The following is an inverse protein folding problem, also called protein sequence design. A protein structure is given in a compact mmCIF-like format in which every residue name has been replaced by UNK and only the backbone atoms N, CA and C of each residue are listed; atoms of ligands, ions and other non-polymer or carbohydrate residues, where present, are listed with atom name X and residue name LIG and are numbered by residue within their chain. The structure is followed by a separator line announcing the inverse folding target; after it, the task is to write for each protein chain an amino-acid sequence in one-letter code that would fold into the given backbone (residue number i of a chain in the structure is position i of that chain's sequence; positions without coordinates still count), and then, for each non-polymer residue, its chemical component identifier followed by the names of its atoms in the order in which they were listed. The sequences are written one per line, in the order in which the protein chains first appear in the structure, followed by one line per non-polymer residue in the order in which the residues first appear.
data_IF_939974737309
#
_entry.id   IF_939974737309
#
_cell.length_a   1.000
_cell.length_b   1.000
_cell.length_c   1.000
_cell.angle_alpha   90.00
_cell.angle_beta   90.00
_cell.angle_gamma   90.00
#
_symmetry.space_group_name_H-M   'P 1'
#
loop_
_entity.id
_entity.type
_entity.pdbx_description
1 polymer ?
#
# COMPACT_ATOMS: atom_id res chain seq x y z
N UNK A 1 4.05 -26.09 24.83
CA UNK A 1 3.30 -24.99 24.68
C UNK A 1 1.98 -25.11 24.65
N UNK A 2 1.52 -23.84 24.80
CA UNK A 2 -0.15 -24.51 24.78
C UNK A 2 -0.46 -23.23 23.44
N UNK A 3 -1.67 -23.80 22.83
CA UNK A 3 -2.60 -23.08 21.55
C UNK A 3 -2.44 -21.55 21.68
N UNK A 4 -2.59 -21.09 23.03
CA UNK A 4 -2.47 -19.26 23.55
C UNK A 4 -1.22 -18.50 23.36
N UNK A 5 0.10 -19.56 23.63
CA UNK A 5 0.73 -19.00 23.84
C UNK A 5 1.31 -19.04 22.02
N UNK A 6 1.27 -20.19 20.96
CA UNK A 6 1.36 -20.23 19.83
C UNK A 6 0.86 -19.21 19.09
N UNK A 7 -0.76 -18.79 19.53
CA UNK A 7 -1.66 -17.74 18.65
C UNK A 7 -0.99 -16.13 19.33
N UNK A 8 -0.38 -16.14 20.45
CA UNK A 8 0.54 -14.57 20.82
C UNK A 8 1.59 -14.73 19.84
N UNK A 9 2.20 -15.90 19.74
CA UNK A 9 3.74 -15.43 19.03
C UNK A 9 3.29 -15.07 17.55
N UNK A 10 2.57 -16.11 17.11
CA UNK A 10 2.30 -15.56 15.53
C UNK A 10 1.53 -14.31 15.31
N UNK A 11 0.66 -13.77 16.12
CA UNK A 11 0.60 -12.35 16.10
C UNK A 11 2.03 -11.35 16.58
N UNK A 12 2.71 -11.56 17.31
CA UNK A 12 3.43 -11.18 17.74
C UNK A 12 4.87 -10.62 16.23
N UNK A 13 4.70 -11.86 15.46
CA UNK A 13 5.76 -12.19 14.22
C UNK A 13 4.58 -10.61 13.21
N UNK A 14 3.89 -11.57 13.19
CA UNK A 14 2.90 -10.39 11.96
C UNK A 14 3.28 -8.75 12.42
N UNK A 15 2.58 -8.59 13.89
CA UNK A 15 3.00 -7.16 14.09
C UNK A 15 4.68 -6.47 13.72
N UNK A 16 5.53 -7.95 13.99
CA UNK A 16 6.82 -7.24 13.52
C UNK A 16 7.02 -7.19 11.90
N UNK A 17 6.21 -7.50 11.00
CA UNK A 17 6.17 -7.92 9.86
C UNK A 17 5.54 -6.28 9.07
N UNK A 18 4.62 -6.05 9.97
CA UNK A 18 3.75 -5.05 9.74
C UNK A 18 4.79 -3.40 10.06
N UNK A 19 5.09 -3.86 11.27
CA UNK A 19 5.95 -2.49 11.98
C UNK A 19 7.20 -2.20 11.09
N UNK A 20 7.66 -3.15 10.78
CA UNK A 20 9.05 -3.24 9.84
C UNK A 20 8.32 -1.99 8.51
N UNK A 21 7.49 -2.56 7.47
CA UNK A 21 6.80 -1.74 6.56
C UNK A 21 6.74 -0.34 7.14
N UNK A 22 5.95 -0.45 7.99
CA UNK A 22 5.45 1.25 8.06
C UNK A 22 6.87 1.93 8.78
N UNK A 23 7.68 1.22 9.40
CA UNK A 23 8.75 2.26 9.74
C UNK A 23 10.00 2.33 8.65
N UNK A 24 10.31 1.32 7.63
CA UNK A 24 11.34 1.41 6.78
C UNK A 24 10.54 1.78 5.04
N UNK A 25 9.61 1.83 4.81
CA UNK A 25 8.50 2.04 4.13
C UNK A 25 8.68 1.29 2.77
N UNK A 26 9.37 -0.40 2.97
CA UNK A 26 9.50 -1.32 2.53
C UNK A 26 9.24 -2.56 2.83
N UNK A 27 8.98 -3.67 2.45
CA UNK A 27 8.49 -4.96 2.58
C UNK A 27 9.76 -5.65 2.92
N UNK A 28 9.60 -6.84 3.85
CA UNK A 28 10.67 -7.61 4.06
C UNK A 28 10.88 -8.72 2.75
N UNK A 29 12.36 -9.10 2.83
CA UNK A 29 12.23 -9.88 1.82
C UNK A 29 11.94 -11.21 2.28
N UNK A 30 12.33 -12.24 1.57
CA UNK A 30 11.90 -13.35 2.43
C UNK A 30 12.88 -14.40 3.10
N UNK A 31 13.62 -13.84 3.51
CA UNK A 31 15.08 -14.20 3.78
C UNK A 31 15.04 -13.54 4.94
N UNK A 32 14.94 -11.88 5.34
CA UNK A 32 14.63 -11.30 6.58
C UNK A 32 13.28 -12.11 7.13
N UNK A 33 12.17 -12.46 6.45
CA UNK A 33 11.29 -12.80 7.10
C UNK A 33 11.48 -14.69 7.59
N UNK A 34 12.02 -15.36 7.40
CA UNK A 34 12.94 -16.27 7.73
C UNK A 34 13.62 -16.31 9.00
N UNK A 35 14.64 -14.82 8.71
CA UNK A 35 15.37 -14.67 10.07
C UNK A 35 14.62 -13.79 11.31
N UNK A 36 13.25 -12.97 10.55
CA UNK A 36 12.41 -12.90 12.06
C UNK A 36 11.40 -14.05 13.16
N UNK A 37 11.32 -14.96 11.60
CA UNK A 37 10.56 -16.40 11.92
C UNK A 37 11.57 -17.34 12.88
N UNK A 38 12.46 -17.40 12.79
CA UNK A 38 13.52 -18.12 13.67
C UNK A 38 13.95 -17.17 14.94
N UNK A 39 14.08 -15.83 15.12
CA UNK A 39 14.48 -15.27 16.13
C UNK A 39 12.88 -15.38 17.03
N UNK A 40 11.90 -15.48 16.48
CA UNK A 40 10.50 -15.83 17.48
C UNK A 40 10.27 -17.11 17.35
N UNK A 41 11.12 -18.05 17.23
CA UNK A 41 10.93 -19.69 17.78
C UNK A 41 10.24 -20.35 16.74
N UNK A 42 9.62 -19.34 15.70
CA UNK A 42 8.34 -20.25 14.60
C UNK A 42 8.28 -21.58 14.19
N UNK A 43 7.63 -22.56 14.55
CA UNK A 43 7.87 -23.51 13.56
C UNK A 43 7.11 -23.80 12.33
N UNK A 44 7.16 -24.45 11.44
CA UNK A 44 6.68 -24.62 9.92
C UNK A 44 4.93 -24.49 9.98
N UNK A 45 4.42 -24.49 11.16
CA UNK A 45 3.27 -24.86 11.31
C UNK A 45 2.65 -23.68 11.59
N UNK A 46 3.40 -22.95 12.77
CA UNK A 46 3.00 -21.48 13.15
C UNK A 46 3.57 -20.23 11.39
N UNK A 47 4.33 -20.74 11.05
CA UNK A 47 4.09 -19.87 9.49
C UNK A 47 2.71 -20.05 8.67
N UNK A 48 2.54 -21.08 8.74
CA UNK A 48 1.23 -21.70 7.98
C UNK A 48 0.08 -20.53 8.68
N UNK A 49 -0.30 -21.12 9.83
CA UNK A 49 -0.65 -19.93 10.27
C UNK A 49 -0.92 -18.52 9.99
N UNK A 50 0.11 -17.90 9.99
CA UNK A 50 0.41 -16.29 9.64
C UNK A 50 0.45 -16.19 8.04
N UNK A 51 0.49 -17.26 6.83
CA UNK A 51 0.06 -17.15 5.74
C UNK A 51 -1.31 -17.39 5.47
N UNK A 52 -2.15 -18.36 6.38
CA UNK A 52 -3.57 -18.32 5.91
C UNK A 52 -4.20 -17.47 7.05
N UNK A 53 -3.55 -16.38 7.71
CA UNK A 53 -3.90 -14.71 8.18
C UNK A 53 -3.72 -14.27 7.20
N UNK A 54 -2.73 -14.21 6.41
CA UNK A 54 -2.40 -13.31 5.33
C UNK A 54 -3.74 -13.22 4.17
N UNK A 55 -4.03 -14.41 3.70
CA UNK A 55 -5.11 -15.01 2.50
C UNK A 55 -6.21 -14.26 3.05
N UNK A 56 -6.45 -14.39 4.29
CA UNK A 56 -7.81 -14.21 4.75
C UNK A 56 -8.09 -12.68 5.00
N UNK A 57 -6.97 -11.99 4.86
CA UNK A 57 -6.80 -10.52 5.43
C UNK A 57 -7.12 -9.97 3.91
N UNK A 58 -6.22 -10.63 3.21
CA UNK A 58 -6.82 -10.47 1.69
C UNK A 58 -7.46 -10.25 0.90
N UNK A 59 -8.39 -11.50 1.49
CA UNK A 59 -10.06 -12.02 1.02
C UNK A 59 -11.03 -10.29 1.46
N UNK A 60 -10.70 -10.37 2.71
CA UNK A 60 -11.39 -9.59 3.12
C UNK A 60 -11.03 -7.96 2.84
N UNK A 61 -9.54 -7.44 2.10
CA UNK A 61 -9.43 -6.14 2.25
C UNK A 61 -9.79 -5.79 0.72
N UNK A 62 -9.82 -6.94 -0.32
CA UNK A 62 -10.15 -7.13 -1.18
C UNK A 62 -11.87 -6.76 -1.15
N UNK A 63 -12.68 -7.28 -0.20
CA UNK A 63 -13.88 -6.90 0.00
C UNK A 63 -13.64 -5.51 0.13
N UNK A 64 -13.58 -5.48 0.88
CA UNK A 64 -13.43 -4.08 1.83
C UNK A 64 -13.10 -2.70 0.42
N UNK A 65 -12.48 -2.70 -0.51
CA UNK A 65 -12.02 -2.68 -1.88
C UNK A 65 -12.78 -2.03 -2.99
N UNK A 66 -13.70 -3.60 -2.66
CA UNK A 66 -15.35 -3.58 -3.47
C UNK A 66 -15.78 -2.64 -2.75
N UNK A 67 -16.26 -2.44 -2.01
CA UNK A 67 -17.70 -1.44 -0.99
C UNK A 67 -16.69 -0.02 -0.84
N UNK A 68 -15.73 0.43 -1.41
CA UNK A 68 -14.85 1.72 -1.24
C UNK A 68 -14.84 1.64 0.61
N UNK A 69 -14.36 1.16 0.93
CA UNK A 69 -13.89 1.36 2.47
C UNK A 69 -12.26 1.07 2.10
N UNK A 70 -11.75 2.41 1.85
CA UNK A 70 -10.44 2.68 1.46
C UNK A 70 -10.18 2.27 2.41
N UNK A 71 -9.91 3.21 3.84
CA UNK A 71 -9.07 2.85 5.28
C UNK A 71 -9.04 1.38 5.60
N UNK A 72 -10.27 1.03 5.70
CA UNK A 72 -10.23 -0.61 6.14
C UNK A 72 -9.45 -1.53 5.19
N UNK A 73 -9.37 -1.34 4.11
CA UNK A 73 -9.05 -1.84 2.85
C UNK A 73 -7.23 -1.74 3.24
N UNK A 74 -7.04 -0.54 3.42
CA UNK A 74 -5.27 -0.43 3.39
C UNK A 74 -5.02 -1.01 4.88
N UNK A 75 -5.78 -1.49 5.96
CA UNK A 75 -5.46 -1.64 6.83
C UNK A 75 -4.83 -3.52 6.38
N UNK A 76 -6.29 -4.31 6.23
CA UNK A 76 -6.37 -5.61 6.44
C UNK A 76 -5.34 -5.59 4.92
N UNK A 77 -4.94 -5.20 3.33
CA UNK A 77 -4.18 -5.62 2.90
C UNK A 77 -2.71 -5.35 3.20
N UNK A 78 -2.75 -4.08 4.29
CA UNK A 78 -1.34 -3.75 4.28
C UNK A 78 -0.61 -5.25 5.45
N UNK A 79 -1.43 -5.63 6.46
CA UNK A 79 -1.39 -7.06 6.67
C UNK A 79 -0.77 -8.46 5.99
N UNK A 80 -2.00 -8.56 4.85
CA UNK A 80 -1.86 -9.23 4.47
C UNK A 80 -0.03 -9.19 3.25
N UNK A 81 -0.30 -8.34 2.98
CA UNK A 81 1.61 -8.16 2.22
C UNK A 81 2.51 -7.92 2.99
N UNK A 82 2.12 -7.50 4.51
CA UNK A 82 3.34 -8.20 4.90
C UNK A 82 3.75 -9.15 5.21
N UNK A 83 3.26 -10.42 5.30
CA UNK A 83 3.00 -11.95 5.36
C UNK A 83 3.32 -12.10 3.98
N UNK A 84 2.62 -11.90 2.79
CA UNK A 84 3.27 -12.38 1.54
C UNK A 84 3.58 -11.21 0.79
N UNK A 85 4.65 -10.93 0.81
CA UNK A 85 5.17 -9.67 -0.33
C UNK A 85 5.19 -9.95 -1.29
N UNK A 86 4.97 -11.04 -1.79
CA UNK A 86 5.00 -11.66 -3.05
C UNK A 86 3.52 -11.67 -4.19
N UNK A 87 2.73 -11.77 -3.08
CA UNK A 87 1.47 -11.90 -3.51
C UNK A 87 1.31 -10.45 -4.47
N UNK A 88 0.91 -10.84 -5.87
CA UNK A 88 0.44 -9.84 -6.78
C UNK A 88 -1.13 -9.13 -6.64
N UNK A 89 -1.34 -9.68 -5.98
CA UNK A 89 -3.41 -9.69 -5.48
C UNK A 89 -3.20 -8.98 -4.56
N UNK A 90 -2.47 -9.50 -3.72
CA UNK A 90 -2.11 -8.36 -2.26
C UNK A 90 -2.03 -7.20 -2.68
N UNK A 91 -0.34 -7.05 -3.38
CA UNK A 91 -0.44 -5.75 -4.32
C UNK A 91 -0.83 -4.49 -4.68
N UNK A 92 -1.56 -5.76 -5.85
CA UNK A 92 -2.79 -4.55 -6.41
C UNK A 92 -3.58 -4.28 -5.51
N UNK A 93 -4.17 -4.80 -4.68
CA UNK A 93 -5.44 -4.80 -3.97
C UNK A 93 -5.14 -3.71 -3.29
N UNK A 94 -3.54 -3.49 -2.43
CA UNK A 94 -3.30 -2.67 -1.84
C UNK A 94 -3.46 -1.02 -2.45
N UNK A 95 -2.36 -1.42 -3.51
CA UNK A 95 -2.79 -0.50 -4.52
C UNK A 95 -3.50 0.60 -5.00
N UNK A 96 -5.09 -0.70 -4.86
CA UNK A 96 -5.96 0.50 -5.31
C UNK A 96 -6.45 0.75 -4.34
N UNK A 97 -6.41 0.36 -3.19
CA UNK A 97 -7.12 0.89 -2.14
C UNK A 97 -6.43 2.22 -2.01
N UNK A 98 -4.64 2.60 -1.87
CA UNK A 98 -4.42 3.83 -1.80
C UNK A 98 -4.65 4.77 -3.07
N UNK A 99 -5.23 4.42 -3.80
CA UNK A 99 -5.68 4.81 -5.43
C UNK A 99 -7.28 5.72 -4.62
N UNK A 100 -7.85 4.32 -4.72
CA UNK A 100 -9.40 4.84 -3.87
C UNK A 100 -9.36 6.05 -3.44
N UNK A 101 -8.48 5.83 -2.14
CA UNK A 101 -8.54 6.49 -1.00
C UNK A 101 -8.20 8.15 -1.19
N UNK A 102 -7.23 7.93 -2.70
CA UNK A 102 -6.48 9.19 -2.98
C UNK A 102 -7.70 9.60 -3.62
N UNK A 103 -8.17 9.77 -4.76
CA UNK A 103 -9.12 9.86 -5.22
C UNK A 103 -10.39 10.58 -4.39
N UNK A 104 -10.90 9.99 -3.28
CA UNK A 104 -11.56 10.73 -1.89
C UNK A 104 -11.10 11.71 -0.98
N UNK A 105 -10.20 11.85 -1.04
CA UNK A 105 -9.27 12.27 0.29
C UNK A 105 -8.21 13.15 -0.17
N UNK A 106 -7.34 13.22 -1.75
CA UNK A 106 -6.54 13.96 -2.13
C UNK A 106 -5.23 13.53 -1.14
N UNK A 107 -5.05 13.05 -0.13
CA UNK A 107 -3.38 12.61 0.17
C UNK A 107 -2.04 12.07 -1.12
N UNK A 108 -1.70 13.36 -1.32
CA UNK A 108 -0.44 12.82 -2.34
C UNK A 108 0.52 12.09 -2.11
N UNK A 109 0.37 11.02 -0.51
CA UNK A 109 1.08 10.27 -0.70
C UNK A 109 0.85 8.78 -1.02
N UNK A 110 -0.83 8.56 -0.79
CA UNK A 110 -1.12 7.29 -1.02
C UNK A 110 -1.06 7.06 -2.82
N UNK A 111 -1.32 8.42 -3.43
CA UNK A 111 -0.95 8.69 -4.91
C UNK A 111 0.82 7.63 -5.32
N UNK A 112 1.64 7.95 -4.23
CA UNK A 112 2.74 7.84 -4.78
C UNK A 112 2.57 6.11 -4.34
N UNK A 113 2.03 5.66 -2.96
CA UNK A 113 2.27 4.16 -2.83
C UNK A 113 1.39 3.72 -3.67
N UNK A 114 0.41 4.02 -3.96
CA UNK A 114 -0.36 2.96 -5.31
C UNK A 114 0.51 2.96 -6.50
N UNK A 115 1.25 3.53 -6.85
CA UNK A 115 2.58 3.89 -7.59
C UNK A 115 3.29 2.78 -7.85
N UNK A 116 4.36 2.87 -6.56
CA UNK A 116 5.21 2.06 -6.43
C UNK A 116 4.89 0.95 -6.16
N UNK A 117 3.32 0.42 -5.34
CA UNK A 117 2.86 -0.96 -5.31
C UNK A 117 2.37 -1.27 -6.68
N UNK A 118 2.21 -1.07 -7.39
CA UNK A 118 1.78 -1.03 -9.17
C UNK A 118 2.87 -1.33 -9.67
N UNK A 119 4.22 -1.05 -9.71
CA UNK A 119 5.05 -1.03 -10.17
C UNK A 119 5.91 -2.79 -9.48
N UNK A 120 5.54 -2.55 -8.26
CA UNK A 120 6.02 -3.98 -7.85
C UNK A 120 5.31 -5.38 -8.20
N UNK A 121 4.08 -5.19 -8.47
CA UNK A 121 3.36 -6.23 -9.06
C UNK A 121 3.86 -6.30 -10.59
N UNK A 122 4.22 -5.42 -11.59
CA UNK A 122 4.97 -5.47 -12.78
C UNK A 122 6.24 -6.04 -12.52
N UNK A 123 7.45 -5.88 -11.43
CA UNK A 123 8.34 -6.52 -11.24
C UNK A 123 8.53 -7.86 -11.41
N UNK A 124 6.95 -8.37 -10.24
CA UNK A 124 6.66 -10.06 -9.88
C UNK A 124 6.19 -10.62 -10.95
N UNK A 125 4.86 -9.79 -11.78
CA UNK A 125 4.10 -10.46 -12.79
C UNK A 125 3.96 -8.99 -13.95
N UNK A 126 5.44 -9.52 -14.76
CA UNK A 126 5.09 -8.37 -16.02
C UNK A 126 3.99 -8.13 -16.74
N UNK A 127 3.40 -9.49 -16.95
CA UNK A 127 2.03 -9.28 -17.69
C UNK A 127 0.76 -8.79 -17.02
N UNK A 128 0.80 -8.32 -15.77
CA UNK A 128 -0.56 -7.65 -14.50
C UNK A 128 -0.82 -6.70 -15.28
N UNK A 129 -1.98 -7.07 -16.13
CA UNK A 129 -2.93 -6.23 -16.78
C UNK A 129 -3.23 -4.98 -16.33
N UNK A 130 -4.06 -5.52 -14.62
CA UNK A 130 -4.35 -4.40 -13.83
C UNK A 130 -3.74 -3.62 -13.30
N UNK A 131 -2.44 -3.78 -13.13
CA UNK A 131 -1.23 -2.81 -12.65
C UNK A 131 -0.48 -1.86 -14.15
N UNK A 132 -0.84 -2.58 -15.09
CA UNK A 132 -0.70 -1.37 -16.17
C UNK A 132 -1.76 -0.62 -15.87
N UNK A 133 -3.07 -0.93 -16.36
CA UNK A 133 -4.07 -0.30 -16.16
C UNK A 133 -3.98 1.05 -14.87
N UNK A 134 -3.93 0.83 -14.05
CA UNK A 134 -3.71 1.38 -12.84
C UNK A 134 -2.97 2.54 -12.61
N UNK A 135 -1.66 1.93 -13.26
CA UNK A 135 -0.32 3.15 -13.82
C UNK A 135 -0.62 4.14 -14.89
N UNK A 136 -1.40 3.59 -15.62
CA UNK A 136 -2.35 4.61 -16.81
C UNK A 136 -2.74 5.66 -16.01
N UNK A 137 -3.77 4.99 -15.35
CA UNK A 137 -5.10 5.74 -14.55
C UNK A 137 -4.37 7.38 -13.78
N UNK A 138 -3.16 6.36 -12.98
CA UNK A 138 -2.02 7.83 -12.20
C UNK A 138 -1.57 8.55 -12.74
N UNK A 139 -0.79 8.11 -13.80
CA UNK A 139 -0.21 9.26 -14.79
C UNK A 139 -1.35 10.24 -15.40
N UNK A 140 -2.49 9.90 -15.94
CA UNK A 140 -3.76 11.12 -16.38
C UNK A 140 -3.86 11.70 -15.23
N UNK A 141 -3.68 11.32 -14.55
CA UNK A 141 -4.29 12.18 -12.89
C UNK A 141 -3.57 13.50 -12.31
N UNK A 142 -2.11 12.89 -12.32
CA UNK A 142 -0.99 13.95 -11.88
C UNK A 142 -0.79 15.35 -13.30
N UNK A 143 -1.38 14.87 -14.46
CA UNK A 143 -1.11 15.77 -15.72
C UNK A 143 -1.94 16.90 -15.35
N UNK A 144 -3.26 16.08 -14.93
CA UNK A 144 -4.38 17.36 -13.93
C UNK A 144 -3.75 18.19 -13.32
N UNK A 145 -3.57 17.55 -12.03
CA UNK A 145 -2.84 17.89 -10.82
C UNK A 145 -1.84 19.26 -11.09
N UNK A 146 -0.80 18.85 -12.61
CA UNK A 146 -0.21 20.10 -12.70
C UNK A 146 -0.45 21.08 -13.51
N UNK A 147 -1.67 21.07 -14.35
CA UNK A 147 -2.04 22.14 -15.30
C UNK A 147 -2.32 22.95 -14.50
N UNK A 148 -3.57 22.65 -13.71
CA UNK A 148 -4.09 23.29 -12.60
C UNK A 148 -3.36 24.17 -11.46
N UNK A 149 -2.05 23.77 -10.87
CA UNK A 149 -1.22 24.29 -9.92
C UNK A 149 -0.62 25.29 -10.55
N UNK A 150 -0.37 25.22 -12.25
CA UNK A 150 0.45 26.44 -13.21
C UNK A 150 -0.64 27.07 -13.12
N UNK A 151 -1.84 26.90 -13.39
CA UNK A 151 -2.87 28.16 -13.52
C UNK A 151 -3.29 29.01 -12.60
N UNK A 152 -2.90 28.18 -11.24
CA UNK A 152 -3.41 29.10 -9.91
C UNK A 152 -2.04 29.98 -9.57
N UNK A 153 -1.00 29.36 -9.78
CA UNK A 153 0.34 29.99 -9.41
C UNK A 153 0.44 31.40 -10.90
N UNK A 154 0.00 31.04 -11.55
CA UNK A 154 -0.01 32.45 -13.13
C UNK A 154 -0.92 33.42 -12.72
N UNK A 155 -2.35 33.19 -12.39
CA UNK A 155 -3.37 33.78 -11.45
C UNK A 155 -2.58 34.93 -10.50
N UNK A 156 -2.12 34.34 -9.33
CA UNK A 156 -1.66 34.76 -7.99
C UNK A 156 -0.64 35.61 -8.74
N UNK A 157 0.78 35.61 -9.49
CA UNK A 157 1.77 35.91 -10.03
C UNK A 157 0.98 37.85 -11.00
N UNK A 158 0.02 37.12 -11.68
CA UNK A 158 -0.84 38.19 -12.44
C UNK A 158 -1.15 39.39 -11.72
N UNK A 159 -1.58 38.98 -10.27
CA UNK A 159 -2.54 39.57 -9.25
C UNK A 159 -1.67 40.62 -8.58
N UNK A 160 -0.73 40.02 -8.12
CA UNK A 160 0.54 41.06 -7.49
C UNK A 160 1.53 41.78 -8.09
N UNK A 161 1.63 41.55 -9.48
CA UNK A 161 1.88 42.73 -10.55
C UNK A 161 0.66 43.47 -10.67
N UNK A 162 0.23 43.61 -11.26
CA UNK A 162 -1.23 44.64 -10.83
C UNK A 162 -1.58 45.68 -9.53
N UNK A 163 -1.01 44.59 -8.62
CA UNK A 163 -0.94 45.77 -7.51
C UNK A 163 0.03 46.83 -7.12
N UNK A 164 1.10 46.31 -8.00
CA UNK A 164 2.24 47.48 -8.06
C UNK A 164 2.12 48.10 -8.35
N UNK A 165 1.53 48.33 -9.86
CA UNK A 165 1.19 49.44 -10.33
C UNK A 165 0.28 50.76 -10.13
N UNK A 166 -0.54 50.07 -8.88
CA UNK A 166 -1.32 52.10 -8.04
C UNK A 166 -0.25 52.06 -7.05
N UNK A 167 0.48 52.86 -7.04
CA UNK A 167 1.83 53.64 -6.60
C UNK A 167 2.33 55.10 -7.51
#
# INVERSE_FOLDING_TARGET
MNAESQTLLVAAYIDRLVAFHVQQQRWLSLEEMRQVSQEFGLSEGDITVADCEGRRLREKGLVHCHYRQWDEAIVDLTVAVSVDPLSVEGLHGLARAYQGRWSTQRKPEDLQESRRLSRRCLQIDPNHKASVILLSQLRTERKVLVSTGIIAAGIGVLLLLLSRFKG
#
